data_IF_088280876934
#
_entry.id   IF_088280876934
#
_cell.length_a   1.000
_cell.length_b   1.000
_cell.length_c   1.000
_cell.angle_alpha   90.00
_cell.angle_beta   90.00
_cell.angle_gamma   90.00
#
_symmetry.space_group_name_H-M   'P 1'
#
loop_
_entity.id
_entity.type
_entity.pdbx_description
1 polymer ?
#
# COMPACT_ATOMS: atom_id res chain seq x y z
N UNK A 1 20.05 2.23 -13.96
CA UNK A 1 21.37 1.10 -12.89
C UNK A 1 22.57 2.24 -13.12
N UNK A 2 23.47 2.33 -12.15
CA UNK A 2 25.03 3.07 -11.78
C UNK A 2 25.95 1.94 -12.75
N UNK A 3 26.85 2.71 -13.09
CA UNK A 3 28.02 2.07 -13.75
C UNK A 3 28.48 0.56 -13.55
N UNK A 4 28.37 0.39 -12.86
CA UNK A 4 28.84 -0.89 -11.84
C UNK A 4 27.69 -1.88 -11.98
N UNK A 5 26.55 -1.46 -12.23
CA UNK A 5 24.97 -2.38 -12.78
C UNK A 5 24.57 -2.75 -11.25
N UNK A 6 24.69 -1.98 -10.18
CA UNK A 6 24.03 -1.33 -9.20
C UNK A 6 22.78 -0.99 -9.60
N UNK A 7 22.06 -0.69 -7.98
CA UNK A 7 20.69 0.24 -7.99
C UNK A 7 20.49 1.28 -7.04
N UNK A 8 19.93 1.96 -7.29
CA UNK A 8 19.63 3.07 -6.16
C UNK A 8 18.01 3.30 -5.84
N UNK A 9 17.42 2.81 -4.88
CA UNK A 9 16.24 2.91 -4.57
C UNK A 9 15.58 3.71 -3.76
N UNK A 10 14.80 4.46 -4.04
CA UNK A 10 14.01 5.30 -2.99
C UNK A 10 12.66 4.27 -2.16
N UNK A 11 12.43 4.35 -1.53
CA UNK A 11 11.37 3.87 -0.37
C UNK A 11 11.05 5.40 0.27
N UNK A 12 8.93 5.14 -0.01
CA UNK A 12 8.29 6.70 0.49
C UNK A 12 7.60 5.52 1.61
N UNK A 13 7.77 5.71 3.00
CA UNK A 13 6.88 5.35 4.26
C UNK A 13 5.35 6.19 4.31
N UNK A 14 4.29 5.79 4.02
CA UNK A 14 3.24 6.69 4.19
C UNK A 14 2.68 7.16 5.88
N UNK A 15 3.42 6.20 6.46
CA UNK A 15 3.34 6.46 8.45
C UNK A 15 4.15 5.32 8.75
N UNK A 16 4.83 5.67 9.96
CA UNK A 16 5.49 4.65 11.10
C UNK A 16 4.94 4.82 12.31
N UNK A 17 3.84 4.41 12.88
CA UNK A 17 3.27 4.27 13.87
C UNK A 17 2.33 3.37 14.11
N UNK A 18 2.34 2.30 13.84
CA UNK A 18 1.78 1.13 13.85
C UNK A 18 2.48 -0.26 13.64
N UNK A 19 2.29 -1.41 14.10
CA UNK A 19 3.20 -2.86 14.41
C UNK A 19 3.58 -3.09 12.54
N UNK A 20 2.19 -3.04 11.82
CA UNK A 20 2.33 -3.22 10.54
C UNK A 20 3.01 -2.21 9.63
N UNK A 21 3.26 -0.67 10.02
CA UNK A 21 4.07 -0.23 9.60
C UNK A 21 5.23 -0.09 9.38
N UNK A 22 5.67 -0.27 10.85
CA UNK A 22 7.32 -1.02 11.54
C UNK A 22 7.53 -1.77 10.64
N UNK A 23 6.64 -2.96 10.93
CA UNK A 23 7.28 -4.59 10.31
C UNK A 23 7.35 -4.31 8.57
N UNK A 24 6.71 -3.53 7.78
CA UNK A 24 7.11 -3.18 6.75
C UNK A 24 8.26 -2.55 6.19
N UNK A 25 8.43 -1.40 7.35
CA UNK A 25 9.66 -1.14 7.08
C UNK A 25 10.98 -1.99 7.12
N UNK A 26 10.96 -2.23 8.30
CA UNK A 26 12.40 -3.39 8.67
C UNK A 26 12.42 -4.40 7.91
N UNK A 27 10.85 -4.93 7.09
CA UNK A 27 11.34 -5.96 6.25
C UNK A 27 11.86 -5.71 4.76
N UNK A 28 11.36 -4.25 4.36
CA UNK A 28 12.65 -3.34 3.64
C UNK A 28 13.81 -3.54 3.93
N UNK A 29 14.21 -2.71 4.90
CA UNK A 29 15.38 -2.51 5.26
C UNK A 29 15.71 -4.30 5.25
N UNK A 30 15.30 -5.00 5.56
CA UNK A 30 15.94 -6.31 5.76
C UNK A 30 16.31 -7.39 4.27
N UNK A 31 15.38 -6.76 3.44
CA UNK A 31 15.82 -7.10 2.26
C UNK A 31 17.07 -6.15 1.11
N UNK A 32 17.01 -5.16 1.60
CA UNK A 32 17.77 -3.99 0.78
C UNK A 32 18.95 -4.42 0.83
N UNK A 33 19.30 -4.73 2.71
CA UNK A 33 20.71 -5.31 3.38
C UNK A 33 21.11 -7.05 2.48
N UNK A 34 20.35 -7.88 2.63
CA UNK A 34 20.32 -8.92 2.45
C UNK A 34 21.04 -9.09 0.29
N UNK A 35 20.42 -8.35 -0.25
CA UNK A 35 20.48 -7.68 -2.02
C UNK A 35 21.51 -7.03 -2.11
N UNK A 36 22.30 -6.57 -0.81
CA UNK A 36 23.33 -5.13 -0.94
C UNK A 36 24.49 -5.38 -2.41
N UNK A 37 24.20 -6.33 -2.50
CA UNK A 37 25.61 -6.63 -4.05
C UNK A 37 25.03 -5.82 -5.15
N UNK A 38 23.62 -6.04 -5.06
CA UNK A 38 22.96 -5.27 -6.53
C UNK A 38 22.36 -3.72 -6.23
N UNK A 39 22.27 -3.45 -4.60
CA UNK A 39 21.62 -2.08 -4.32
C UNK A 39 22.81 -1.50 -3.65
N UNK A 40 22.98 -0.32 -4.37
CA UNK A 40 23.96 0.62 -4.29
C UNK A 40 23.66 1.74 -3.15
N UNK A 41 22.45 1.74 -2.87
CA UNK A 41 22.22 3.29 -1.92
C UNK A 41 20.50 3.13 -1.68
N UNK A 42 20.13 3.63 -0.94
CA UNK A 42 18.66 3.25 -0.07
C UNK A 42 17.89 4.77 -0.19
N UNK A 43 17.43 5.26 -0.84
CA UNK A 43 16.45 6.82 -0.13
C UNK A 43 15.60 6.10 0.60
N UNK A 44 15.40 6.47 2.07
CA UNK A 44 14.11 6.30 3.11
C UNK A 44 13.30 7.32 2.98
N UNK A 45 12.09 7.68 3.41
CA UNK A 45 11.39 9.18 3.33
C UNK A 45 10.35 8.78 4.05
N UNK A 46 9.54 9.43 4.66
CA UNK A 46 8.44 9.23 5.54
C UNK A 46 7.72 10.55 5.19
N UNK A 47 6.00 10.06 4.89
CA UNK A 47 5.10 11.25 4.67
C UNK A 47 4.24 11.37 6.18
N UNK A 48 4.36 11.25 6.86
CA UNK A 48 3.41 11.17 8.18
C UNK A 48 1.70 11.07 7.80
N UNK A 49 1.25 10.55 6.97
CA UNK A 49 0.53 10.60 5.71
C UNK A 49 -0.68 12.00 5.57
N UNK A 50 0.58 12.52 5.16
CA UNK A 50 0.42 13.62 4.46
C UNK A 50 0.95 13.55 2.95
N UNK A 51 -0.56 13.77 2.05
CA UNK A 51 -0.22 13.45 0.48
C UNK A 51 0.54 14.51 -0.18
N UNK A 52 0.72 15.86 0.41
CA UNK A 52 1.23 16.73 -0.24
C UNK A 52 3.28 16.60 0.18
N UNK A 53 3.24 15.97 1.45
CA UNK A 53 4.68 15.48 1.49
C UNK A 53 5.08 14.77 0.82
N UNK A 54 4.11 13.50 0.41
CA UNK A 54 4.82 12.42 -0.07
C UNK A 54 5.08 12.61 -1.72
N UNK A 55 3.74 13.75 -2.27
CA UNK A 55 4.35 14.28 -3.64
C UNK A 55 5.94 14.61 -3.52
N UNK A 56 6.21 15.57 -2.33
CA UNK A 56 7.51 15.88 -2.65
C UNK A 56 8.64 15.43 -2.26
N UNK A 57 8.60 14.08 -1.22
CA UNK A 57 9.47 13.30 -1.46
C UNK A 57 9.55 12.68 -2.50
N UNK A 58 8.82 12.13 -3.61
CA UNK A 58 9.03 11.22 -4.57
C UNK A 58 9.49 12.75 -5.50
N UNK A 59 9.08 13.87 -5.57
CA UNK A 59 10.01 14.68 -6.52
C UNK A 59 11.17 15.15 -6.57
N UNK A 60 11.88 14.77 -4.71
CA UNK A 60 13.16 14.62 -4.29
C UNK A 60 14.05 13.75 -5.16
N UNK A 61 13.11 11.93 -4.96
CA UNK A 61 13.74 10.92 -5.41
C UNK A 61 13.67 11.24 -7.14
N UNK A 62 13.04 11.44 -7.29
CA UNK A 62 13.13 11.72 -8.82
C UNK A 62 14.40 12.38 -9.36
N UNK A 63 14.64 13.41 -8.61
CA UNK A 63 15.76 14.43 -8.70
C UNK A 63 17.09 14.48 -8.83
N UNK A 64 17.10 13.09 -8.24
CA UNK A 64 18.41 12.28 -7.40
C UNK A 64 18.68 10.80 -8.42
N UNK A 65 17.73 10.80 -9.51
CA UNK A 65 17.99 10.05 -10.46
C UNK A 65 17.97 8.51 -9.82
N UNK A 66 16.89 8.40 -8.94
CA UNK A 66 16.74 6.92 -8.45
C UNK A 66 16.40 5.83 -9.98
N UNK A 67 16.69 4.49 -9.33
CA UNK A 67 16.48 3.71 -10.50
C UNK A 67 14.80 2.98 -10.64
N UNK A 68 14.85 3.13 -8.93
CA UNK A 68 13.18 3.02 -8.25
C UNK A 68 12.97 3.64 -7.52
N UNK A 69 11.24 3.52 -7.74
CA UNK A 69 10.29 4.21 -6.12
C UNK A 69 9.86 3.31 -5.64
N UNK A 70 9.34 2.74 -4.58
CA UNK A 70 8.82 1.67 -3.76
C UNK A 70 7.43 2.78 -2.94
N UNK A 71 6.19 2.93 -2.88
CA UNK A 71 5.53 3.88 -2.74
C UNK A 71 4.22 2.74 -2.20
N UNK A 72 3.49 3.42 -1.05
CA UNK A 72 2.12 3.44 -0.58
C UNK A 72 1.44 4.67 -0.78
N UNK A 73 0.41 4.58 -2.15
CA UNK A 73 -0.26 5.85 -1.70
C UNK A 73 -0.72 6.40 -1.13
N UNK A 74 -1.04 7.49 -0.20
CA UNK A 74 -1.89 8.17 0.49
C UNK A 74 -3.12 8.81 0.06
N UNK A 75 -3.01 9.27 -1.46
CA UNK A 75 -4.07 9.57 -2.25
C UNK A 75 -3.72 9.36 -3.55
N UNK A 76 -4.87 7.88 -3.89
CA UNK A 76 -5.19 7.57 -4.79
C UNK A 76 -4.96 8.32 -6.23
N UNK A 77 -5.93 9.01 -6.44
CA UNK A 77 -5.60 10.24 -7.36
C UNK A 77 -4.59 11.20 -7.35
N UNK A 78 -4.57 11.87 -5.90
CA UNK A 78 -3.70 12.59 -6.09
C UNK A 78 -2.08 12.35 -6.27
N UNK A 79 -1.80 11.15 -6.10
CA UNK A 79 -0.36 10.90 -6.48
C UNK A 79 0.44 10.80 -8.05
N UNK A 80 -0.73 10.64 -9.09
CA UNK A 80 -0.91 10.22 -9.91
C UNK A 80 0.16 11.27 -11.08
N UNK A 81 -0.19 12.70 -10.48
CA UNK A 81 0.85 13.37 -11.56
C UNK A 81 2.12 13.01 -11.33
N UNK A 82 2.58 12.61 -9.94
CA UNK A 82 4.34 12.64 -9.72
C UNK A 82 4.67 10.97 -10.04
N UNK A 83 3.55 10.39 -10.11
CA UNK A 83 3.91 8.96 -10.73
C UNK A 83 4.33 8.71 -12.17
N UNK A 84 3.33 9.71 -12.91
CA UNK A 84 4.08 10.09 -14.18
C UNK A 84 5.13 10.93 -14.48
N UNK A 85 5.41 11.51 -14.13
CA UNK A 85 6.95 12.47 -13.59
C UNK A 85 8.22 11.13 -13.49
N UNK A 86 8.21 10.12 -12.68
CA UNK A 86 8.87 9.03 -12.53
C UNK A 86 9.10 8.39 -13.63
N UNK A 87 8.07 7.76 -14.23
CA UNK A 87 7.93 6.97 -15.27
C UNK A 87 8.10 7.73 -16.45
N UNK A 88 8.11 8.94 -16.28
CA UNK A 88 8.37 9.53 -17.70
C UNK A 88 9.88 10.01 -17.99
N UNK A 89 10.12 9.85 -16.72
CA UNK A 89 12.22 10.13 -16.06
C UNK A 89 12.96 8.23 -16.38
N UNK A 90 12.07 7.59 -16.59
CA UNK A 90 12.61 6.20 -16.60
C UNK A 90 12.80 5.39 -15.33
N UNK A 91 12.05 5.60 -14.04
CA UNK A 91 12.05 5.41 -13.17
C UNK A 91 10.77 4.07 -12.56
N UNK A 92 11.60 3.21 -12.72
CA UNK A 92 10.58 1.98 -12.23
C UNK A 92 9.68 2.42 -10.93
N UNK A 93 8.04 2.28 -11.12
CA UNK A 93 7.75 2.54 -10.16
C UNK A 93 6.83 1.26 -9.68
N UNK A 94 6.85 1.08 -7.76
CA UNK A 94 6.07 -0.04 -7.35
C UNK A 94 5.70 0.42 -6.49
N UNK A 95 3.96 -0.08 -6.83
CA UNK A 95 3.15 0.66 -5.49
C UNK A 95 2.76 -0.64 -4.94
N UNK A 96 3.10 -0.45 -3.46
CA UNK A 96 2.64 -1.39 -2.26
C UNK A 96 1.57 -0.83 -0.74
N UNK A 97 0.39 -1.98 -0.85
CA UNK A 97 -0.34 -1.82 0.36
C UNK A 97 -1.05 -1.24 -0.11
N UNK A 98 -1.62 -0.16 -0.84
CA UNK A 98 -2.36 0.29 -2.03
C UNK A 98 -1.99 1.39 -3.31
N UNK A 99 -3.39 1.47 -4.06
CA UNK A 99 -3.40 1.25 -5.38
C UNK A 99 -2.97 2.80 -5.88
N UNK A 100 -2.76 3.66 -7.38
CA UNK A 100 -3.12 4.64 -7.66
C UNK A 100 -4.53 4.49 -8.50
N UNK A 101 -4.63 5.73 -8.91
CA UNK A 101 -5.70 6.16 -10.16
C UNK A 101 -4.92 5.75 -11.18
N UNK A 102 -4.33 5.29 -11.58
CA UNK A 102 -3.40 4.83 -12.66
C UNK A 102 -3.29 3.35 -12.88
N UNK A 103 -3.02 3.54 -14.13
CA UNK A 103 -2.12 1.92 -14.61
C UNK A 103 -0.78 2.09 -15.12
N UNK A 104 0.12 3.41 -14.52
CA UNK A 104 1.34 4.10 -15.11
C UNK A 104 2.30 3.21 -14.02
N UNK A 105 2.19 2.21 -13.70
CA UNK A 105 3.21 1.45 -12.31
C UNK A 105 3.82 0.43 -12.95
N UNK A 106 5.27 -0.16 -12.64
CA UNK A 106 5.88 -1.06 -13.31
C UNK A 106 4.78 -2.22 -12.54
N UNK A 107 5.00 -2.00 -11.39
CA UNK A 107 3.94 -3.50 -10.64
C UNK A 107 3.60 -3.04 -9.53
N UNK A 108 2.47 -3.50 -9.02
CA UNK A 108 2.03 -3.42 -8.01
C UNK A 108 1.72 -4.07 -7.19
N UNK A 109 2.30 -4.73 -5.54
CA UNK A 109 2.12 -6.33 -4.64
C UNK A 109 1.41 -5.48 -3.55
N UNK A 110 0.50 -5.87 -3.50
CA UNK A 110 -0.88 -6.18 -2.31
C UNK A 110 -1.26 -7.54 -2.25
N UNK A 111 -2.40 -7.30 -0.85
CA UNK A 111 -3.47 -8.61 -0.85
C UNK A 111 -4.37 -8.27 -1.60
N UNK A 112 -5.13 -9.06 -1.69
CA UNK A 112 -7.20 -8.73 -2.30
C UNK A 112 -7.61 -8.39 -0.91
N UNK A 113 -7.45 -7.44 -1.08
CA UNK A 113 -8.83 -6.55 0.68
C UNK A 113 -10.27 -6.86 0.08
N UNK A 114 -10.60 -6.94 -0.48
CA UNK A 114 -12.24 -7.34 -0.74
C UNK A 114 -12.41 -9.00 -0.49
N UNK A 115 -11.37 -9.99 -0.82
CA UNK A 115 -11.33 -11.41 -0.48
C UNK A 115 -10.79 -11.41 1.28
N UNK A 116 -9.91 -10.58 1.72
CA UNK A 116 -9.82 -10.50 2.96
C UNK A 116 -10.99 -10.04 3.97
N UNK A 117 -11.83 -9.10 3.47
CA UNK A 117 -13.12 -8.65 4.16
C UNK A 117 -13.97 -9.91 4.28
N UNK A 118 -14.14 -10.45 3.14
CA UNK A 118 -15.24 -11.49 2.50
C UNK A 118 -14.48 -12.96 3.75
N UNK A 119 -13.52 -12.95 3.65
CA UNK A 119 -12.69 -14.59 4.73
C UNK A 119 -12.92 -14.31 6.19
N UNK A 120 -13.08 -12.69 6.48
CA UNK A 120 -12.87 -12.32 7.95
C UNK A 120 -14.40 -12.58 8.40
N UNK A 121 -15.77 -12.70 7.22
CA UNK A 121 -17.28 -12.44 7.73
C UNK A 121 -17.28 -13.53 7.59
N UNK A 122 -16.99 -14.13 6.66
CA UNK A 122 -17.56 -16.04 6.41
C UNK A 122 -17.20 -16.95 7.64
N UNK A 123 -16.25 -16.18 7.97
CA UNK A 123 -15.55 -16.90 9.63
C UNK A 123 -16.62 -16.67 10.51
N UNK A 124 -17.02 -15.37 10.85
CA UNK A 124 -17.77 -15.04 11.80
C UNK A 124 -19.32 -15.71 11.50
N UNK A 125 -19.92 -15.37 10.21
CA UNK A 125 -20.91 -16.26 10.19
C UNK A 125 -21.09 -18.09 10.30
N UNK A 126 -19.76 -18.36 10.03
CA UNK A 126 -19.82 -19.52 10.66
C UNK A 126 -19.75 -19.84 11.92
N UNK A 127 -19.48 -18.85 12.86
CA UNK A 127 -18.87 -19.29 14.37
C UNK A 127 -20.34 -18.91 15.09
N UNK A 128 -20.76 -17.98 14.46
CA UNK A 128 -22.54 -17.66 15.17
C UNK A 128 -23.45 -18.54 14.61
N UNK A 129 -23.16 -19.93 13.67
CA UNK A 129 -24.22 -20.40 12.82
C UNK A 129 -25.26 -19.90 12.68
N UNK A 130 -24.64 -18.79 11.28
CA UNK A 130 -25.40 -18.46 10.64
C UNK A 130 -26.61 -16.59 11.10
N UNK A 131 -26.66 -16.60 12.30
CA UNK A 131 -27.59 -15.57 12.76
C UNK A 131 -26.99 -15.05 14.07
N UNK A 132 -27.08 -13.48 14.37
CA UNK A 132 -26.49 -13.12 15.54
C UNK A 132 -26.17 -11.00 14.93
N UNK A 133 -25.68 -11.07 15.99
CA UNK A 133 -24.90 -9.18 15.89
C UNK A 133 -23.75 -9.18 16.01
N UNK A 134 -23.19 -7.82 14.82
CA UNK A 134 -21.99 -7.92 14.89
C UNK A 134 -21.86 -6.39 14.89
N UNK A 135 -20.50 -6.18 14.96
CA UNK A 135 -20.25 -4.75 14.74
C UNK A 135 -18.88 -4.96 13.88
N UNK A 136 -18.81 -3.80 12.89
CA UNK A 136 -17.99 -3.39 11.74
C UNK A 136 -17.30 -2.27 12.53
N UNK A 137 -16.15 -2.34 12.46
CA UNK A 137 -14.88 -1.33 13.03
C UNK A 137 -14.14 -1.25 11.84
N UNK A 138 -14.38 0.11 11.11
CA UNK A 138 -13.90 0.36 9.89
C UNK A 138 -12.49 1.25 9.95
N UNK A 139 -11.61 1.41 9.37
CA UNK A 139 -10.11 2.11 9.41
C UNK A 139 -10.78 3.88 8.99
N UNK A 140 -9.73 3.83 8.80
CA UNK A 140 -9.98 5.37 8.01
C UNK A 140 -10.90 5.99 6.77
N UNK A 141 -11.84 6.79 6.80
CA UNK A 141 -12.76 6.52 5.79
C UNK A 141 -11.80 7.12 4.17
N UNK A 142 -12.38 6.75 3.22
CA UNK A 142 -11.65 7.20 1.74
C UNK A 142 -10.15 6.44 1.88
N UNK A 143 -9.84 5.83 2.66
CA UNK A 143 -8.32 4.65 1.76
C UNK A 143 -9.27 3.53 1.60
N UNK A 144 -8.91 3.07 -0.02
CA UNK A 144 -9.20 1.80 -0.65
C UNK A 144 -9.47 0.60 -0.30
N UNK A 145 -8.32 0.31 1.15
CA UNK A 145 -8.00 -0.96 1.41
C UNK A 145 -9.23 -1.33 2.52
N UNK A 146 -9.59 -0.25 3.33
CA UNK A 146 -10.52 0.06 4.31
C UNK A 146 -11.67 -0.45 3.56
N UNK A 147 -12.14 0.56 2.20
CA UNK A 147 -13.38 0.24 1.54
C UNK A 147 -13.50 -0.77 1.09
N UNK A 148 -12.57 -1.71 0.33
CA UNK A 148 -12.69 -2.65 0.04
C UNK A 148 -13.14 -4.00 1.02
N UNK A 149 -12.30 -3.96 2.08
CA UNK A 149 -12.45 -4.66 3.02
C UNK A 149 -14.13 -4.83 3.31
N UNK A 150 -14.28 -3.24 3.62
CA UNK A 150 -15.76 -3.44 4.14
C UNK A 150 -16.21 -3.95 2.99
N UNK A 151 -16.81 -3.60 2.32
CA UNK A 151 -17.40 -4.31 1.12
C UNK A 151 -17.28 -5.87 0.73
N UNK A 152 -16.17 -6.12 1.35
CA UNK A 152 -16.34 -7.77 0.91
C UNK A 152 -16.76 -8.42 1.87
N UNK A 153 -16.87 -7.92 3.21
CA UNK A 153 -17.36 -8.43 4.11
C UNK A 153 -18.84 -8.14 3.91
N UNK A 154 -19.29 -6.93 3.99
CA UNK A 154 -20.90 -6.80 3.75
C UNK A 154 -21.10 -7.73 2.29
N UNK A 155 -20.83 -8.09 1.64
CA UNK A 155 -21.21 -8.87 0.38
C UNK A 155 -21.67 -10.16 0.92
N UNK A 156 -20.96 -10.83 1.87
CA UNK A 156 -21.01 -11.72 3.06
C UNK A 156 -22.35 -11.77 3.45
N UNK A 157 -22.84 -10.48 4.48
CA UNK A 157 -23.47 -10.34 5.03
C UNK A 157 -24.88 -10.28 4.61
N UNK A 158 -24.96 -9.54 3.55
CA UNK A 158 -25.78 -9.48 2.78
C UNK A 158 -26.83 -11.04 2.31
N UNK A 159 -26.04 -11.97 1.97
CA UNK A 159 -25.60 -13.58 1.67
C UNK A 159 -26.59 -14.16 3.30
N UNK A 160 -26.24 -13.62 4.21
CA UNK A 160 -26.88 -13.90 5.51
C UNK A 160 -27.47 -13.00 6.14
N UNK A 161 -28.88 -13.47 5.88
CA UNK A 161 -30.11 -12.39 6.57
C UNK A 161 -30.16 -12.39 8.06
N UNK A 162 -29.66 -13.78 8.86
CA UNK A 162 -29.87 -13.97 9.94
C UNK A 162 -28.25 -13.21 10.76
N UNK A 163 -27.62 -12.42 10.46
CA UNK A 163 -26.51 -11.56 10.84
C UNK A 163 -26.83 -10.00 10.68
N UNK A 164 -26.92 -9.31 11.80
CA UNK A 164 -27.48 -7.84 11.62
C UNK A 164 -26.00 -7.27 12.10
N UNK A 165 -25.54 -5.80 11.13
CA UNK A 165 -24.35 -5.48 11.55
C UNK A 165 -25.16 -4.07 12.26
N UNK A 166 -24.52 -3.46 13.64
CA UNK A 166 -25.18 -3.14 14.27
C UNK A 166 -23.89 -1.69 14.55
#
# INVERSE_FOLDING_TARGET
PAADGTYVIGYDSYFVGNTWSAQLEAEFTAATERDADQISDVIMTQSDNDAQKQISNIQSMIARNVDAIIVPPISPGGIVPVLQQASDAGIDVILNASGAETDDYTSYVNVDDESFGATGAEWLVDKLGGSGRIIAINGIAGIPTSDLRYAGAQAVVDENPGIEVV
#
